data_IF_832377312632
#
_entry.id   IF_832377312632
#
_cell.length_a   1.000
_cell.length_b   1.000
_cell.length_c   1.000
_cell.angle_alpha   90.00
_cell.angle_beta   90.00
_cell.angle_gamma   90.00
#
_symmetry.space_group_name_H-M   'P 1'
#
loop_
_entity.id
_entity.type
_entity.pdbx_description
1 polymer ?
#
# COMPACT_ATOMS: atom_id res chain seq x y z
N UNK A 1 3.51 17.36 -3.12
CA UNK A 1 4.06 15.55 -2.51
C UNK A 1 4.99 15.05 -3.60
N UNK A 2 5.83 14.33 -3.56
CA UNK A 2 6.07 13.15 -3.76
C UNK A 2 5.83 12.29 -4.25
N UNK A 3 5.19 11.40 -4.93
CA UNK A 3 4.57 10.07 -5.51
C UNK A 3 5.70 9.21 -5.97
N UNK A 4 6.45 8.52 -5.10
CA UNK A 4 7.16 7.10 -5.73
C UNK A 4 6.26 5.94 -6.11
N UNK A 5 5.80 5.64 -7.24
CA UNK A 5 5.18 4.46 -7.71
C UNK A 5 5.84 3.00 -8.14
N UNK A 6 5.51 1.70 -7.28
CA UNK A 6 6.20 0.69 -7.55
C UNK A 6 5.63 -0.58 -8.20
N UNK A 7 6.16 -0.89 -9.59
CA UNK A 7 5.41 -1.67 -10.05
C UNK A 7 5.11 -3.14 -9.77
N UNK A 8 6.18 -3.91 -9.04
CA UNK A 8 6.22 -5.14 -8.24
C UNK A 8 6.44 -4.73 -6.37
N UNK A 9 5.92 -5.71 -5.84
CA UNK A 9 5.95 -5.68 -4.48
C UNK A 9 7.40 -5.60 -3.82
N UNK A 10 8.34 -6.48 -4.21
CA UNK A 10 9.64 -6.95 -3.53
C UNK A 10 10.71 -5.37 -3.84
N UNK A 11 10.53 -5.13 -4.83
CA UNK A 11 10.61 -3.32 -4.53
C UNK A 11 10.56 -2.33 -3.42
N UNK A 12 9.31 -2.68 -3.24
CA UNK A 12 8.27 -1.71 -2.46
C UNK A 12 8.49 -1.95 -0.68
N UNK A 13 8.81 -3.31 -1.17
CA UNK A 13 9.08 -3.93 0.58
C UNK A 13 10.65 -3.30 0.99
N UNK A 14 11.56 -3.74 0.07
CA UNK A 14 13.25 -2.80 -0.03
C UNK A 14 13.18 -1.54 0.52
N UNK A 15 11.98 -0.18 -0.30
CA UNK A 15 11.68 0.80 0.31
C UNK A 15 11.32 1.22 1.81
N UNK A 16 10.35 0.24 2.19
CA UNK A 16 10.04 0.09 3.93
C UNK A 16 10.82 0.75 4.91
N UNK A 17 12.54 0.68 4.52
CA UNK A 17 13.14 1.05 5.34
C UNK A 17 13.27 2.82 5.38
N UNK A 18 12.43 3.43 4.31
CA UNK A 18 12.11 5.05 4.70
C UNK A 18 11.26 5.07 5.22
N UNK A 19 10.51 4.46 5.64
CA UNK A 19 9.37 4.76 6.20
C UNK A 19 9.10 6.08 7.33
N UNK A 20 8.27 6.66 7.74
CA UNK A 20 8.39 7.39 8.52
C UNK A 20 7.81 6.43 10.06
N UNK A 21 6.65 5.94 9.78
CA UNK A 21 5.96 5.49 11.01
C UNK A 21 5.79 3.55 10.14
N UNK A 22 5.38 2.94 11.39
CA UNK A 22 5.33 1.47 11.41
C UNK A 22 3.83 1.14 10.54
N UNK A 23 3.61 1.94 9.91
CA UNK A 23 2.22 1.98 9.07
C UNK A 23 2.66 1.63 7.76
N UNK A 24 1.71 0.46 7.08
CA UNK A 24 1.41 0.56 5.60
C UNK A 24 -0.06 0.23 5.61
N UNK A 25 -0.39 1.32 4.80
CA UNK A 25 -1.85 1.54 4.59
C UNK A 25 -2.46 0.61 2.97
N UNK A 26 -3.55 -0.33 3.14
CA UNK A 26 -4.02 -1.03 2.21
C UNK A 26 -5.75 -0.46 1.87
N UNK A 27 -5.69 -0.20 0.43
CA UNK A 27 -6.83 -0.27 -0.24
C UNK A 27 -7.46 -0.91 -1.52
N UNK A 28 -8.49 -1.52 -0.81
CA UNK A 28 -9.47 -2.50 -2.11
C UNK A 28 -10.36 -1.54 -2.89
N UNK A 29 -9.28 -1.77 -4.54
CA UNK A 29 -10.41 -0.90 -5.47
C UNK A 29 -11.14 -2.07 -6.31
N UNK A 30 -12.54 -2.72 -6.15
CA UNK A 30 -12.79 -3.55 -6.88
C UNK A 30 -13.19 -2.83 -7.85
N UNK A 31 -13.02 -3.32 -9.21
CA UNK A 31 -13.45 -2.61 -10.57
C UNK A 31 -14.67 -2.88 -10.67
N UNK A 32 -15.56 -2.54 -11.12
CA UNK A 32 -17.08 -2.60 -11.46
C UNK A 32 -17.04 -3.02 -12.60
N UNK A 33 -16.73 -4.01 -13.25
CA UNK A 33 -17.09 -4.93 -14.55
C UNK A 33 -18.34 -4.95 -14.67
N UNK A 34 -19.09 -4.54 -15.97
CA UNK A 34 -20.45 -4.60 -15.99
C UNK A 34 -21.23 -6.45 -15.56
N UNK A 35 -22.58 -6.40 -15.22
CA UNK A 35 -23.00 -7.07 -15.14
C UNK A 35 -23.22 -9.15 -15.26
N UNK A 36 -22.30 -8.91 -16.45
CA UNK A 36 -21.84 -10.23 -17.34
C UNK A 36 -20.59 -11.19 -16.73
N UNK A 37 -19.44 -10.38 -15.77
CA UNK A 37 -18.34 -10.69 -15.60
C UNK A 37 -17.77 -11.46 -14.24
N UNK A 38 -18.22 -12.40 -14.09
CA UNK A 38 -18.17 -13.31 -12.76
C UNK A 38 -16.27 -12.89 -12.02
N UNK A 39 -15.45 -12.39 -12.70
CA UNK A 39 -14.20 -12.32 -12.26
C UNK A 39 -14.31 -10.31 -11.90
N UNK A 40 -14.38 -10.25 -10.58
CA UNK A 40 -13.92 -8.47 -10.42
C UNK A 40 -12.54 -8.68 -10.45
N UNK A 41 -11.73 -7.69 -11.37
CA UNK A 41 -10.73 -7.40 -11.40
C UNK A 41 -10.36 -6.48 -9.78
N UNK A 42 -9.89 -6.91 -8.96
CA UNK A 42 -9.45 -6.46 -7.50
C UNK A 42 -8.06 -5.44 -7.71
N UNK A 43 -8.29 -4.75 -7.26
CA UNK A 43 -6.56 -3.56 -7.02
C UNK A 43 -6.34 -3.49 -5.73
N UNK A 44 -5.46 -4.30 -5.16
CA UNK A 44 -4.95 -3.58 -3.58
C UNK A 44 -3.64 -2.80 -4.30
N UNK A 45 -3.79 -1.39 -3.83
CA UNK A 45 -3.11 -0.23 -3.33
C UNK A 45 -2.21 -0.02 -1.93
N UNK A 46 -1.04 -0.63 -2.13
CA UNK A 46 -0.25 -0.64 -0.81
C UNK A 46 0.37 1.03 -0.69
N UNK A 47 0.36 1.53 0.53
CA UNK A 47 1.12 2.98 0.91
C UNK A 47 1.92 2.73 1.77
N UNK A 48 2.61 4.02 1.98
CA UNK A 48 3.36 4.53 3.55
C UNK A 48 3.82 5.85 2.76
N UNK A 49 4.19 6.67 3.83
CA UNK A 49 4.71 7.81 3.95
C UNK A 49 6.23 7.29 4.76
N UNK A 50 7.19 7.95 3.91
CA UNK A 50 8.52 7.87 3.96
C UNK A 50 9.29 9.30 3.35
N UNK A 51 10.54 9.05 3.73
CA UNK A 51 11.63 9.81 3.74
C UNK A 51 12.65 9.88 2.46
N UNK A 52 12.52 10.38 1.24
CA UNK A 52 13.42 10.12 0.39
C UNK A 52 15.06 9.92 1.11
N UNK A 53 15.33 10.64 1.59
CA UNK A 53 16.40 11.09 2.20
C UNK A 53 16.70 11.20 3.46
N UNK A 54 17.20 10.53 4.56
CA UNK A 54 17.33 10.42 5.61
C UNK A 54 17.72 12.17 5.89
N UNK A 55 18.41 12.31 5.76
CA UNK A 55 19.01 13.74 6.12
C UNK A 55 17.92 14.74 5.89
N UNK A 56 17.05 15.04 4.80
CA UNK A 56 16.28 15.86 4.63
C UNK A 56 14.95 15.28 5.30
N UNK A 57 15.04 16.41 6.58
CA UNK A 57 13.59 16.09 7.19
C UNK A 57 11.98 16.83 6.82
N UNK A 58 12.40 17.52 6.12
CA UNK A 58 11.38 18.32 5.57
C UNK A 58 10.81 17.83 4.05
N UNK A 59 11.26 16.98 3.46
CA UNK A 59 10.49 16.60 2.46
C UNK A 59 10.10 15.00 3.02
N UNK A 60 8.38 14.59 2.84
CA UNK A 60 7.76 13.83 2.82
C UNK A 60 7.33 13.61 1.40
N UNK A 61 7.59 12.09 1.36
CA UNK A 61 6.97 11.34 0.06
C UNK A 61 6.30 10.65 0.27
N UNK A 62 5.13 10.06 -0.78
CA UNK A 62 4.18 8.82 -0.33
C UNK A 62 5.15 7.27 -1.39
N UNK A 63 5.32 6.90 -1.03
CA UNK A 63 5.64 5.26 -1.55
C UNK A 63 4.35 4.18 -1.89
N UNK A 64 3.99 3.78 -3.22
CA UNK A 64 2.65 3.11 -3.18
C UNK A 64 2.90 1.86 -4.20
N UNK A 65 2.64 1.28 -4.28
CA UNK A 65 2.38 -0.12 -5.08
C UNK A 65 1.27 -0.63 -5.09
N UNK A 66 0.67 -0.66 -6.71
CA UNK A 66 -0.26 -1.49 -6.93
C UNK A 66 -0.46 -2.86 -7.21
N UNK A 67 -1.02 -3.98 -6.90
CA UNK A 67 -0.92 -5.54 -6.89
C UNK A 67 -2.48 -5.61 -7.70
N UNK A 68 -2.73 -6.32 -9.02
CA UNK A 68 -3.45 -7.10 -9.24
C UNK A 68 -3.80 -8.29 -9.14
N UNK A 69 -5.00 -8.18 -8.68
CA UNK A 69 -6.03 -9.36 -8.12
C UNK A 69 -6.82 -9.52 -8.76
N UNK A 70 -7.27 -11.18 -9.05
CA UNK A 70 -7.99 -11.50 -9.51
C UNK A 70 -9.45 -12.46 -9.41
N UNK A 71 -9.16 -12.38 -8.16
CA UNK A 71 -10.68 -13.42 -7.10
C UNK A 71 -10.77 -12.39 -6.04
N UNK A 72 -11.69 -12.88 -5.33
CA UNK A 72 -11.76 -12.83 -3.59
C UNK A 72 -10.77 -13.30 -2.74
N UNK A 73 -10.55 -14.55 -3.16
CA UNK A 73 -9.77 -15.42 -2.38
C UNK A 73 -8.48 -15.30 -2.31
N UNK A 74 -7.72 -14.87 -3.39
CA UNK A 74 -6.42 -14.37 -3.60
C UNK A 74 -6.14 -12.74 -2.89
N UNK A 75 -7.59 -12.14 -2.93
CA UNK A 75 -7.17 -10.99 -2.13
C UNK A 75 -7.27 -11.35 -0.69
N UNK A 76 -7.88 -11.89 0.14
CA UNK A 76 -7.72 -12.68 1.46
C UNK A 76 -6.06 -13.40 1.83
N UNK A 77 -5.93 -14.29 1.01
CA UNK A 77 -4.65 -14.92 0.50
C UNK A 77 -3.19 -13.87 0.82
N UNK A 78 -3.20 -12.70 -0.56
CA UNK A 78 -2.34 -11.84 -0.27
C UNK A 78 -2.44 -10.67 0.63
N UNK A 79 -3.56 -10.71 1.49
CA UNK A 79 -3.40 -10.01 3.07
C UNK A 79 -3.03 -10.82 4.42
N UNK A 80 -3.27 -12.13 3.66
CA UNK A 80 -2.79 -12.45 5.09
C UNK A 80 -0.94 -12.96 4.98
N UNK A 81 -0.75 -13.05 3.93
CA UNK A 81 0.74 -13.14 3.66
C UNK A 81 1.48 -11.22 3.75
N UNK A 82 0.84 -10.77 3.55
CA UNK A 82 1.41 -9.17 3.77
C UNK A 82 1.47 -9.31 5.87
N UNK A 83 0.45 -9.21 6.11
CA UNK A 83 0.54 -9.28 7.37
C UNK A 83 1.58 -9.92 8.06
N UNK A 84 1.83 -11.41 7.39
CA UNK A 84 2.75 -12.24 8.33
C UNK A 84 4.09 -11.70 7.95
N UNK A 85 4.53 -11.15 6.76
CA UNK A 85 5.72 -10.12 6.23
C UNK A 85 6.03 -9.34 6.75
N UNK A 86 4.86 -8.17 7.40
CA UNK A 86 5.24 -6.79 8.13
C UNK A 86 5.51 -7.52 9.85
N UNK A 87 4.91 -8.43 9.97
CA UNK A 87 5.03 -9.08 11.57
C UNK A 87 6.12 -9.31 11.74
N UNK A 88 6.99 -10.23 10.58
CA UNK A 88 8.38 -10.66 10.66
C UNK A 88 9.45 -9.29 10.53
N UNK A 89 9.22 -8.71 9.87
CA UNK A 89 9.80 -7.40 9.15
C UNK A 89 10.20 -6.31 10.28
N UNK A 90 9.58 -6.58 11.44
CA UNK A 90 9.35 -5.53 12.61
C UNK A 90 8.27 -4.61 13.30
N UNK A 91 7.26 -5.66 13.12
CA UNK A 91 5.95 -5.20 13.82
C UNK A 91 5.37 -4.48 13.00
N UNK A 92 5.41 -4.45 11.74
CA UNK A 92 4.86 -3.06 10.73
C UNK A 92 3.18 -3.33 10.64
N UNK A 93 2.29 -2.25 10.87
CA UNK A 93 1.27 -2.16 10.96
C UNK A 93 0.29 -2.23 9.75
N UNK A 94 -0.45 -3.76 9.28
CA UNK A 94 -1.18 -3.17 7.63
C UNK A 94 -2.49 -2.64 9.00
N UNK A 95 -2.75 -1.21 8.20
CA UNK A 95 -4.14 -0.46 8.18
C UNK A 95 -4.94 -0.33 7.13
N UNK A 96 -5.99 -0.94 7.30
CA UNK A 96 -7.08 -0.85 5.83
C UNK A 96 -7.09 0.40 5.96
N UNK A 97 -7.62 1.61 4.67
CA UNK A 97 -7.81 2.61 4.45
C UNK A 97 -6.63 3.42 3.84
N UNK A 98 -7.20 4.89 3.66
CA UNK A 98 -6.27 5.34 2.29
C UNK A 98 -5.60 6.68 3.02
N UNK A 99 -4.46 6.92 2.53
CA UNK A 99 -3.44 8.22 3.34
C UNK A 99 -4.07 8.99 2.81
N UNK A 100 -4.96 9.21 1.77
CA UNK A 100 -5.16 10.83 1.12
C UNK A 100 -6.02 11.09 2.18
N UNK A 101 -7.27 10.84 3.14
CA UNK A 101 -7.75 11.23 4.03
C UNK A 101 -7.28 11.90 5.17
N UNK A 102 -5.93 11.31 5.37
CA UNK A 102 -4.68 12.27 6.49
C UNK A 102 -4.18 13.70 5.99
N UNK A 103 -4.97 13.88 4.38
CA UNK A 103 -4.09 15.23 3.99
C UNK A 103 -5.41 16.03 3.81
N UNK A 104 -6.44 15.66 3.31
CA UNK A 104 -7.61 16.50 3.12
C UNK A 104 -7.70 17.58 4.71
N UNK A 105 -7.49 16.87 5.91
CA UNK A 105 -7.80 17.28 7.11
C UNK A 105 -6.61 18.62 7.34
N UNK A 106 -5.92 18.69 6.78
CA UNK A 106 -4.96 19.58 6.93
C UNK A 106 -5.00 20.73 5.83
N UNK A 107 -6.53 20.79 4.88
CA UNK A 107 -6.41 22.15 4.09
C UNK A 107 -7.43 22.70 4.91
#
# INVERSE_FOLDING_TARGET
MIVYNYENLEDFLKALSKRINNEVFSQYIESKSTPDITSGDFKLILQFLGKPDINNTTLIALYQCVIRIKTIKERNDTIEELKKAFEAAGAISLIQGWIKEIFQSIS
#
